data_IF_708509518400
#
_entry.id   IF_708509518400
#
_cell.length_a   1.000
_cell.length_b   1.000
_cell.length_c   1.000
_cell.angle_alpha   90.00
_cell.angle_beta   90.00
_cell.angle_gamma   90.00
#
_symmetry.space_group_name_H-M   'P 1'
#
loop_
_entity.id
_entity.type
_entity.pdbx_description
1 polymer ?
#
# COMPACT_ATOMS: atom_id res chain seq x y z
N UNK A 1 26.56 15.48 67.90
CA UNK A 1 25.37 15.84 67.24
C UNK A 1 25.96 16.79 65.37
N UNK A 2 26.04 15.84 64.16
CA UNK A 2 26.08 15.78 62.99
C UNK A 2 24.39 15.76 62.37
N UNK A 3 24.15 17.17 62.30
CA UNK A 3 23.21 17.00 60.88
C UNK A 3 23.55 17.48 59.70
N UNK A 4 23.86 16.80 58.58
CA UNK A 4 23.95 16.78 56.97
C UNK A 4 22.92 16.85 56.51
N UNK A 5 22.58 18.41 55.91
CA UNK A 5 22.04 18.40 55.19
C UNK A 5 21.55 17.73 53.82
N UNK A 6 20.56 17.18 53.19
CA UNK A 6 20.51 16.60 52.18
C UNK A 6 20.14 17.61 51.20
N UNK A 7 20.35 18.36 50.60
CA UNK A 7 19.77 19.23 49.68
C UNK A 7 20.07 18.95 48.28
N UNK A 8 21.10 18.02 47.58
CA UNK A 8 21.29 17.71 46.45
C UNK A 8 20.67 16.79 45.50
N UNK A 9 19.39 15.93 46.12
CA UNK A 9 18.66 15.22 45.64
C UNK A 9 17.50 15.91 44.49
N UNK A 10 16.84 16.82 44.77
CA UNK A 10 15.53 17.40 44.25
C UNK A 10 16.29 18.45 43.26
N UNK A 11 17.49 19.41 42.75
CA UNK A 11 18.03 19.68 41.95
C UNK A 11 18.46 19.01 40.33
N UNK A 12 19.12 17.81 41.32
CA UNK A 12 18.98 16.62 40.33
C UNK A 12 18.17 16.07 39.54
N UNK A 13 16.65 16.01 40.16
CA UNK A 13 15.69 15.53 39.82
C UNK A 13 14.83 16.34 38.34
N UNK A 14 15.21 17.31 38.67
CA UNK A 14 14.80 18.69 37.96
C UNK A 14 15.38 18.72 36.68
N UNK A 15 16.85 18.78 36.39
CA UNK A 15 17.70 18.89 35.33
C UNK A 15 17.45 17.39 34.36
N UNK A 16 17.14 16.21 35.13
CA UNK A 16 16.57 14.70 34.57
C UNK A 16 15.26 15.01 33.79
N UNK A 17 14.30 15.93 34.59
CA UNK A 17 12.81 16.11 33.98
C UNK A 17 12.95 17.06 32.59
N UNK A 18 13.82 18.27 32.43
CA UNK A 18 14.40 18.88 30.97
C UNK A 18 14.78 18.40 30.71
N UNK A 19 15.72 17.42 30.48
CA UNK A 19 16.41 16.96 29.92
C UNK A 19 15.72 15.92 29.08
N UNK A 20 14.57 15.13 29.74
CA UNK A 20 13.68 14.11 29.10
C UNK A 20 12.34 14.68 28.58
N UNK A 21 12.32 15.66 29.11
CA UNK A 21 10.89 16.56 27.91
C UNK A 21 11.54 17.14 27.12
N UNK A 22 12.78 17.61 26.62
CA UNK A 22 13.43 17.73 25.75
C UNK A 22 13.96 17.11 24.76
N UNK A 23 14.33 15.39 24.92
CA UNK A 23 14.03 14.80 24.27
C UNK A 23 12.56 14.07 23.69
N UNK A 24 11.41 14.34 24.16
CA UNK A 24 10.56 14.02 24.24
C UNK A 24 10.05 14.62 22.81
N UNK A 25 9.88 16.22 23.26
CA UNK A 25 10.09 16.89 22.27
C UNK A 25 10.32 16.72 21.02
N UNK A 26 11.76 16.58 20.98
CA UNK A 26 12.99 15.88 19.64
C UNK A 26 12.08 15.10 18.95
N UNK A 27 11.90 13.75 19.96
CA UNK A 27 11.25 12.34 19.28
C UNK A 27 9.91 12.92 18.19
N UNK A 28 8.88 13.77 19.29
CA UNK A 28 7.62 14.15 18.50
C UNK A 28 8.06 15.12 16.96
N UNK A 29 8.93 15.89 17.33
CA UNK A 29 9.55 16.50 15.85
C UNK A 29 9.74 15.49 14.94
N UNK A 30 10.15 14.54 15.17
CA UNK A 30 11.01 13.53 14.27
C UNK A 30 10.25 13.11 13.71
N UNK A 31 8.97 12.20 14.64
CA UNK A 31 8.00 11.64 14.04
C UNK A 31 6.68 12.76 13.08
N UNK A 32 6.95 13.91 13.13
CA UNK A 32 5.98 14.47 12.42
C UNK A 32 6.86 14.88 10.68
N UNK A 33 8.05 15.31 10.73
CA UNK A 33 8.74 14.63 9.60
C UNK A 33 8.79 13.31 8.97
N UNK A 34 8.87 12.10 9.65
CA UNK A 34 8.82 11.05 9.08
C UNK A 34 7.27 10.56 8.40
N UNK A 35 6.65 11.09 9.03
CA UNK A 35 4.63 11.37 8.43
C UNK A 35 4.91 11.86 7.52
N UNK A 36 5.53 12.97 7.44
CA UNK A 36 5.35 13.80 6.39
C UNK A 36 6.29 13.16 4.82
N UNK A 37 7.15 12.74 4.95
CA UNK A 37 8.09 11.90 3.99
C UNK A 37 7.43 10.72 3.68
N UNK A 38 7.12 10.15 4.52
CA UNK A 38 6.02 8.94 4.01
C UNK A 38 4.73 9.22 3.78
N UNK A 39 3.92 10.50 3.41
CA UNK A 39 2.69 10.65 2.70
C UNK A 39 3.05 11.20 1.31
N UNK A 40 4.35 12.11 1.05
CA UNK A 40 5.21 12.43 0.12
C UNK A 40 5.23 11.22 -0.66
N UNK A 41 6.02 10.00 -0.19
CA UNK A 41 6.27 8.85 -1.04
C UNK A 41 5.47 7.88 -1.35
N UNK A 42 4.33 8.19 -0.19
CA UNK A 42 3.24 7.14 -0.83
C UNK A 42 2.42 8.18 -2.09
N UNK A 43 2.42 9.36 -2.32
CA UNK A 43 1.70 10.11 -3.07
C UNK A 43 2.58 10.27 -4.55
N UNK A 44 3.62 9.98 -4.45
CA UNK A 44 4.83 9.18 -5.44
C UNK A 44 4.72 8.42 -6.33
N UNK A 45 4.17 7.79 -5.33
CA UNK A 45 4.00 6.05 -5.37
C UNK A 45 3.06 5.75 -7.12
N UNK A 46 3.90 5.42 -8.18
CA UNK A 46 2.69 5.29 -9.04
C UNK A 46 1.48 4.31 -9.16
N UNK A 47 0.02 4.72 -9.62
CA UNK A 47 -0.64 3.49 -9.40
C UNK A 47 -0.41 2.20 -9.34
N UNK A 48 -1.04 1.61 -9.34
CA UNK A 48 -0.86 0.23 -8.77
C UNK A 48 -1.75 -0.58 -10.52
N UNK A 49 -0.82 -1.49 -10.57
CA UNK A 49 -1.06 -2.14 -12.32
C UNK A 49 -2.52 -3.10 -11.80
N UNK A 50 -3.66 -2.55 -11.36
CA UNK A 50 -4.79 -2.93 -11.30
C UNK A 50 -5.67 -3.58 -13.05
N UNK A 51 -5.79 -4.37 -12.99
CA UNK A 51 -7.23 -5.26 -13.86
C UNK A 51 -7.92 -6.24 -13.06
N UNK A 52 -9.15 -5.68 -13.14
CA UNK A 52 -10.07 -6.58 -11.87
C UNK A 52 -10.77 -7.27 -12.54
N UNK A 53 -10.63 -8.12 -13.89
CA UNK A 53 -11.70 -8.45 -14.66
C UNK A 53 -10.68 -9.82 -15.54
N UNK A 54 -10.04 -10.17 -14.74
CA UNK A 54 -9.10 -11.25 -15.01
C UNK A 54 -8.54 -11.84 -16.53
N UNK A 55 -9.03 -10.67 -17.47
CA UNK A 55 -8.67 -10.97 -19.11
C UNK A 55 -7.08 -10.56 -19.37
N UNK A 56 -6.93 -11.19 -20.29
CA UNK A 56 -5.29 -10.57 -20.69
C UNK A 56 -5.71 -8.61 -21.39
N UNK A 57 -4.59 -7.92 -21.77
CA UNK A 57 -4.17 -6.88 -21.94
C UNK A 57 -4.91 -6.75 -23.68
N UNK A 58 -4.48 -7.79 -24.54
CA UNK A 58 -4.92 -8.17 -25.83
C UNK A 58 -6.41 -7.92 -26.42
N UNK A 59 -7.44 -8.22 -24.73
CA UNK A 59 -8.55 -7.81 -25.26
C UNK A 59 -9.22 -6.53 -25.12
N UNK A 60 -8.66 -5.76 -25.13
CA UNK A 60 -8.81 -3.99 -24.71
C UNK A 60 -8.72 -3.76 -26.07
N UNK A 61 -9.61 -2.58 -26.75
CA UNK A 61 -9.42 -1.47 -27.39
C UNK A 61 -8.81 -0.76 -27.24
N UNK A 62 -8.04 0.35 -28.39
CA UNK A 62 -7.42 1.21 -28.01
C UNK A 62 -8.04 2.85 -27.08
N UNK A 63 -9.16 2.19 -26.86
CA UNK A 63 -9.90 2.80 -26.09
C UNK A 63 -10.26 2.40 -24.82
N UNK A 64 -9.23 1.27 -24.43
CA UNK A 64 -9.47 0.72 -23.02
C UNK A 64 -10.66 -0.22 -22.98
N UNK A 65 -11.77 -0.28 -23.83
CA UNK A 65 -13.09 -1.24 -23.43
C UNK A 65 -12.76 -2.45 -23.52
N UNK A 66 -12.62 -3.36 -22.51
CA UNK A 66 -12.45 -4.91 -22.46
C UNK A 66 -13.79 -5.33 -23.51
N UNK A 67 -13.45 -6.35 -24.46
CA UNK A 67 -14.34 -7.23 -25.02
C UNK A 67 -14.80 -8.41 -25.06
N UNK A 68 -14.59 -8.96 -23.51
CA UNK A 68 -14.81 -10.42 -22.88
C UNK A 68 -15.77 -10.16 -22.31
N UNK A 69 -16.76 -11.30 -21.47
CA UNK A 69 -17.50 -11.35 -20.98
C UNK A 69 -16.83 -12.06 -19.39
N UNK A 70 -17.45 -11.62 -18.48
CA UNK A 70 -16.79 -12.05 -16.81
C UNK A 70 -18.70 -12.32 -15.98
N UNK A 71 -18.04 -13.58 -15.34
CA UNK A 71 -19.36 -14.06 -14.32
C UNK A 71 -19.43 -13.12 -13.31
N UNK A 72 -20.49 -12.55 -13.71
CA UNK A 72 -21.07 -11.04 -12.61
C UNK A 72 -21.95 -11.73 -11.66
N UNK A 73 -22.21 -11.86 -10.52
CA UNK A 73 -23.26 -11.55 -9.68
C UNK A 73 -24.98 -10.84 -9.87
N UNK A 74 -25.71 -11.96 -9.89
CA UNK A 74 -26.92 -11.72 -10.49
C UNK A 74 -27.99 -11.92 -9.47
N UNK A 75 -27.85 -12.61 -8.21
CA UNK A 75 -28.41 -12.84 -7.32
C UNK A 75 -27.78 -12.68 -6.14
N UNK A 76 -28.25 -12.48 -4.59
CA UNK A 76 -27.25 -12.08 -3.37
C UNK A 76 -28.35 -12.53 -2.10
N UNK A 77 -27.62 -13.20 -1.56
CA UNK A 77 -28.50 -13.34 -0.31
C UNK A 77 -29.00 -12.40 1.07
N UNK A 78 -29.43 -12.35 1.77
CA UNK A 78 -29.29 -11.40 2.96
C UNK A 78 -28.16 -11.27 3.06
N UNK A 79 -27.36 -12.07 3.41
CA UNK A 79 -25.87 -11.45 3.83
C UNK A 79 -24.92 -11.26 2.74
N UNK A 80 -25.64 -10.16 2.05
CA UNK A 80 -24.78 -10.28 0.26
C UNK A 80 -24.00 -11.26 -0.20
N UNK A 81 -23.91 -12.20 0.15
CA UNK A 81 -23.19 -13.23 -0.80
C UNK A 81 -23.91 -13.69 -1.80
N UNK A 82 -23.28 -13.44 -2.76
CA UNK A 82 -23.84 -14.24 -4.40
C UNK A 82 -23.95 -15.56 -4.67
N UNK A 83 -25.21 -15.64 -4.45
CA UNK A 83 -25.83 -16.99 -4.74
C UNK A 83 -25.75 -17.50 -6.24
N UNK A 84 -25.95 -16.37 -7.38
CA UNK A 84 -25.94 -16.69 -8.48
C UNK A 84 -25.20 -15.44 -9.30
N UNK A 85 -24.30 -16.10 -10.49
CA UNK A 85 -23.80 -15.52 -11.49
C UNK A 85 -24.17 -16.22 -12.89
N UNK A 86 -24.01 -15.09 -13.60
CA UNK A 86 -24.41 -14.82 -15.22
C UNK A 86 -23.27 -13.90 -16.02
N UNK A 87 -22.90 -14.92 -16.88
CA UNK A 87 -22.26 -14.20 -18.34
C UNK A 87 -22.69 -12.73 -18.26
N UNK A 88 -21.80 -12.15 -18.33
CA UNK A 88 -21.98 -10.13 -18.71
C UNK A 88 -21.09 -9.85 -19.46
N UNK A 89 -21.00 -8.52 -20.23
CA UNK A 89 -19.88 -7.94 -20.76
C UNK A 89 -19.30 -7.48 -19.94
N UNK A 90 -18.05 -7.51 -20.05
CA UNK A 90 -17.24 -7.34 -18.95
C UNK A 90 -16.92 -5.12 -18.98
N UNK A 91 -16.97 -4.74 -17.36
CA UNK A 91 -16.87 -3.66 -17.51
C UNK A 91 -15.92 -2.80 -17.54
N UNK A 92 -15.13 -3.22 -17.37
CA UNK A 92 -13.31 -2.93 -17.35
C UNK A 92 -12.77 -1.84 -18.24
N UNK A 93 -12.03 -1.04 -17.65
CA UNK A 93 -11.31 -0.02 -18.48
C UNK A 93 -10.19 0.09 -18.62
N UNK A 94 -9.62 -1.71 -18.64
CA UNK A 94 -8.11 -1.60 -18.85
C UNK A 94 -7.22 -1.38 -17.48
N UNK A 95 -6.46 -2.08 -17.74
CA UNK A 95 -5.22 -1.41 -16.65
C UNK A 95 -4.79 -0.25 -17.17
N UNK A 96 -4.51 0.55 -15.95
CA UNK A 96 -3.80 1.82 -16.21
C UNK A 96 -2.40 1.69 -15.03
N UNK A 97 -1.38 1.55 -16.29
CA UNK A 97 -0.09 1.72 -15.11
C UNK A 97 0.83 1.56 -15.87
N UNK A 98 2.66 1.33 -15.67
CA UNK A 98 3.80 0.95 -16.74
C UNK A 98 3.13 -0.32 -17.61
N UNK A 99 3.20 -0.44 -18.39
CA UNK A 99 3.11 -2.00 -19.39
C UNK A 99 3.92 -2.75 -18.42
N UNK A 100 2.80 -4.13 -18.03
CA UNK A 100 3.57 -5.24 -17.72
C UNK A 100 4.28 -5.67 -19.05
N UNK A 101 5.64 -6.37 -18.05
CA UNK A 101 6.25 -6.80 -18.54
C UNK A 101 5.90 -8.48 -19.71
N UNK A 102 6.30 -8.29 -21.07
CA UNK A 102 5.54 -9.57 -21.66
C UNK A 102 6.34 -10.66 -21.27
N UNK A 103 5.26 -11.32 -20.99
CA UNK A 103 5.87 -13.02 -20.75
C UNK A 103 6.24 -13.54 -22.12
N UNK A 104 7.30 -13.59 -22.70
CA UNK A 104 8.04 -14.27 -23.70
C UNK A 104 8.50 -15.90 -23.46
N UNK A 105 7.62 -16.51 -23.91
CA UNK A 105 8.01 -17.86 -24.17
C UNK A 105 9.54 -18.07 -24.57
N UNK A 106 10.63 -18.72 -23.93
CA UNK A 106 12.16 -18.80 -24.42
C UNK A 106 11.29 -20.29 -24.96
N UNK A 107 11.95 -20.80 -25.90
CA UNK A 107 12.29 -22.25 -26.26
C UNK A 107 13.15 -23.09 -25.85
N UNK A 108 12.93 -24.08 -25.83
CA UNK A 108 14.30 -25.17 -25.13
C UNK A 108 15.04 -24.76 -25.87
N UNK A 109 16.42 -24.62 -25.22
CA UNK A 109 17.82 -24.86 -26.17
C UNK A 109 17.60 -26.24 -26.21
N UNK A 110 17.96 -27.06 -27.61
CA UNK A 110 18.61 -28.05 -27.73
C UNK A 110 19.48 -27.93 -28.83
N UNK A 111 20.21 -28.29 -28.20
CA UNK A 111 21.90 -28.90 -29.14
C UNK A 111 21.51 -29.72 -29.97
N UNK A 112 21.44 -29.05 -32.08
CA UNK A 112 20.76 -30.24 -32.93
C UNK A 112 21.98 -31.22 -32.55
N UNK A 113 22.35 -32.56 -32.33
CA UNK A 113 23.41 -33.37 -32.59
C UNK A 113 23.85 -33.07 -34.33
#
# INVERSE_FOLDING_TARGET
MWGVVVVGGWAGAQVRGALKTRHERRLEREAVVERRQQALEAARRPPEPVCGCTHHLAKHDKQGKCHEDVEAPVEWDADRKPVRFASRPCTCQQYVGPQPLPTLYAQELTDLD
#
